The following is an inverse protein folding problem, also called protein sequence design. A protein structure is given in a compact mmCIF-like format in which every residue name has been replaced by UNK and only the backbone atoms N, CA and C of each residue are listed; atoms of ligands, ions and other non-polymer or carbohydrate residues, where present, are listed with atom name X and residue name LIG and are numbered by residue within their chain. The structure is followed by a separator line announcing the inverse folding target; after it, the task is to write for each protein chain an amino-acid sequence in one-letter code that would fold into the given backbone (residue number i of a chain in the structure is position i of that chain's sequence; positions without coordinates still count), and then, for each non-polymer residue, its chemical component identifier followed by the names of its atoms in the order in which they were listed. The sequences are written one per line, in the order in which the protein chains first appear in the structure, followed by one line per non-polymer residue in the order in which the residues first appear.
data_IF_209526221396
#
_entry.id   IF_209526221396
#
_cell.length_a   1.000
_cell.length_b   1.000
_cell.length_c   1.000
_cell.angle_alpha   90.00
_cell.angle_beta   90.00
_cell.angle_gamma   90.00
#
_symmetry.space_group_name_H-M   'P 1'
#
loop_
_entity.id
_entity.type
_entity.pdbx_description
1 polymer ?
#
# COMPACT_ATOMS: atom_id res chain seq x y z
N UNK A 1 -28.79 -39.63 -23.36
CA UNK A 1 -28.08 -39.94 -24.44
C UNK A 1 -27.80 -39.12 -25.46
N UNK A 2 -26.68 -38.64 -25.98
CA UNK A 2 -26.03 -38.56 -27.26
C UNK A 2 -24.71 -37.81 -27.23
N UNK A 3 -23.77 -38.60 -27.38
CA UNK A 3 -22.07 -38.23 -27.92
C UNK A 3 -22.16 -37.98 -28.73
N UNK A 4 -20.93 -37.32 -29.33
CA UNK A 4 -19.84 -36.73 -29.97
C UNK A 4 -19.59 -35.34 -30.49
N UNK A 5 -18.09 -35.21 -29.70
CA UNK A 5 -16.75 -35.53 -29.82
C UNK A 5 -16.46 -34.39 -31.50
N UNK A 6 -15.96 -33.35 -31.24
CA UNK A 6 -15.27 -32.75 -32.79
C UNK A 6 -13.99 -32.07 -32.51
N UNK A 7 -12.80 -32.90 -32.15
CA UNK A 7 -11.32 -32.86 -32.36
C UNK A 7 -11.28 -31.91 -33.39
N UNK A 8 -10.79 -31.08 -33.88
CA UNK A 8 -9.94 -30.15 -34.83
C UNK A 8 -8.96 -29.56 -34.15
N UNK A 9 -7.87 -29.95 -34.40
CA UNK A 9 -6.42 -30.41 -35.58
C UNK A 9 -6.06 -28.85 -35.99
N UNK A 10 -5.38 -28.21 -36.08
CA UNK A 10 -4.01 -28.05 -36.58
C UNK A 10 -3.63 -26.76 -36.20
N UNK A 11 -2.03 -26.90 -35.34
CA UNK A 11 -1.34 -26.05 -35.44
C UNK A 11 -0.96 -25.23 -36.90
N UNK A 12 -0.86 -23.85 -36.73
CA UNK A 12 -0.40 -23.01 -37.45
C UNK A 12 0.17 -21.88 -37.55
N UNK A 13 1.99 -21.91 -38.06
CA UNK A 13 2.71 -20.80 -38.18
C UNK A 13 2.60 -19.36 -37.47
N UNK A 14 3.94 -19.31 -36.86
CA UNK A 14 4.82 -18.12 -37.11
C UNK A 14 4.34 -16.81 -38.11
N UNK A 15 4.16 -15.93 -37.62
CA UNK A 15 4.53 -14.95 -38.20
C UNK A 15 4.42 -13.97 -37.14
N UNK A 16 5.53 -12.83 -36.73
CA UNK A 16 5.15 -11.93 -36.28
C UNK A 16 4.15 -10.31 -37.39
N UNK A 17 3.56 -9.76 -36.67
CA UNK A 17 2.72 -8.50 -37.36
C UNK A 17 2.67 -8.56 -35.89
N UNK A 18 2.72 -6.65 -35.41
CA UNK A 18 2.91 -5.79 -34.37
C UNK A 18 1.11 -5.54 -34.61
N UNK A 19 0.44 -6.17 -33.90
CA UNK A 19 -0.99 -5.17 -33.90
C UNK A 19 -1.31 -4.59 -32.08
N UNK A 20 -0.51 -3.95 -31.41
CA UNK A 20 -0.80 -3.16 -30.49
C UNK A 20 -2.74 -2.71 -30.19
N UNK A 21 -3.30 -3.87 -29.96
CA UNK A 21 -4.73 -3.79 -30.01
C UNK A 21 -4.88 -2.77 -28.48
N UNK A 22 -5.15 -1.62 -29.09
CA UNK A 22 -5.79 -0.61 -28.39
C UNK A 22 -8.04 -1.24 -27.80
N UNK A 23 -7.36 -1.58 -26.69
CA UNK A 23 -8.98 -1.63 -26.01
C UNK A 23 -9.08 -2.19 -24.80
N UNK A 24 -8.41 -2.01 -23.76
CA UNK A 24 -9.02 -1.77 -22.25
C UNK A 24 -8.42 -0.41 -21.78
N UNK A 25 -9.49 0.28 -21.74
CA UNK A 25 -9.70 1.26 -20.74
C UNK A 25 -10.35 0.92 -19.36
N UNK A 26 -9.08 0.69 -19.04
CA UNK A 26 -9.47 0.56 -17.15
C UNK A 26 -8.87 1.20 -16.75
N UNK A 27 -8.88 2.40 -16.05
CA UNK A 27 -8.39 3.30 -15.22
C UNK A 27 -7.70 2.58 -13.85
N UNK A 28 -6.09 2.45 -14.37
CA UNK A 28 -5.25 2.73 -13.40
C UNK A 28 -4.89 4.05 -13.81
N UNK A 29 -5.54 4.97 -12.77
CA UNK A 29 -4.97 5.67 -12.04
C UNK A 29 -3.17 5.53 -11.81
N UNK A 30 -2.34 5.05 -12.58
CA UNK A 30 -1.13 5.21 -11.73
C UNK A 30 -0.94 6.18 -11.43
N UNK A 31 -0.63 6.22 -9.61
CA UNK A 31 -0.25 6.98 -9.02
C UNK A 31 1.34 7.41 -9.72
N UNK A 32 1.36 8.57 -10.28
CA UNK A 32 2.17 8.88 -10.91
C UNK A 32 3.40 9.18 -9.08
N UNK A 33 4.41 8.02 -9.02
CA UNK A 33 5.10 8.14 -7.85
C UNK A 33 6.13 9.06 -8.84
N UNK A 34 5.75 10.29 -8.45
CA UNK A 34 6.84 11.19 -8.08
C UNK A 34 7.78 10.70 -6.84
N UNK A 35 8.74 10.49 -7.43
CA UNK A 35 9.99 10.22 -6.73
C UNK A 35 10.09 12.16 -6.29
N UNK A 36 9.40 12.00 -5.12
CA UNK A 36 9.83 13.01 -4.19
C UNK A 36 11.15 12.70 -3.84
N UNK A 37 12.08 13.64 -4.00
CA UNK A 37 13.85 13.72 -3.89
C UNK A 37 13.46 14.63 -2.69
N UNK A 38 13.10 14.26 -1.85
CA UNK A 38 12.96 14.55 -0.59
C UNK A 38 13.81 14.16 0.75
N UNK A 39 15.08 14.82 1.10
CA UNK A 39 15.91 14.87 2.07
C UNK A 39 14.76 14.93 3.43
N UNK A 40 15.13 13.81 4.25
CA UNK A 40 14.16 14.06 5.57
C UNK A 40 15.14 14.34 6.42
N UNK A 41 15.00 15.06 7.62
CA UNK A 41 16.21 15.31 8.66
C UNK A 41 16.11 13.95 9.38
N UNK A 42 17.33 13.81 10.18
CA UNK A 42 17.70 12.76 11.39
C UNK A 42 16.55 12.52 12.35
N UNK A 43 15.75 13.86 12.67
CA UNK A 43 14.96 14.51 13.57
C UNK A 43 13.57 13.85 13.01
N UNK A 44 13.40 13.98 12.08
CA UNK A 44 12.20 13.75 11.67
C UNK A 44 11.97 11.93 10.96
N UNK A 45 13.25 11.09 10.88
CA UNK A 45 13.01 9.97 10.69
C UNK A 45 13.33 8.70 12.36
N UNK A 46 13.79 9.78 13.52
CA UNK A 46 14.10 9.68 14.55
C UNK A 46 12.64 8.85 15.27
N UNK A 47 11.28 10.28 14.87
CA UNK A 47 10.44 10.61 15.79
C UNK A 47 9.11 9.18 14.31
N UNK A 48 9.47 8.61 13.41
CA UNK A 48 8.92 8.17 12.36
C UNK A 48 9.12 6.21 13.06
N UNK A 49 10.36 6.76 13.50
CA UNK A 49 10.50 5.23 14.24
C UNK A 49 9.88 5.40 15.43
N UNK A 50 10.49 6.36 16.78
CA UNK A 50 9.43 5.97 17.70
C UNK A 50 8.11 6.04 17.34
N UNK A 51 7.39 6.23 16.36
CA UNK A 51 5.81 6.00 16.15
C UNK A 51 5.50 4.81 16.20
N UNK A 52 6.30 3.55 15.51
CA UNK A 52 6.09 2.68 15.29
C UNK A 52 5.36 1.85 16.17
N UNK A 53 5.93 1.63 17.26
CA UNK A 53 5.67 0.82 18.29
C UNK A 53 3.80 0.94 18.54
N UNK A 54 3.64 2.45 18.49
CA UNK A 54 2.26 2.64 18.32
C UNK A 54 1.33 2.71 17.78
N UNK A 55 1.91 2.62 16.50
CA UNK A 55 1.02 2.58 15.23
C UNK A 55 1.08 0.61 15.05
N UNK A 56 1.68 -0.04 15.62
CA UNK A 56 1.54 -1.42 15.83
C UNK A 56 0.55 -1.93 16.62
N UNK A 57 0.45 -1.17 17.48
CA UNK A 57 -0.20 -1.14 18.71
C UNK A 57 -1.90 -1.23 18.56
N UNK A 58 -2.14 0.13 17.93
CA UNK A 58 -3.88 0.09 17.00
C UNK A 58 -3.69 -0.95 16.16
N UNK A 59 -3.18 -1.22 15.32
CA UNK A 59 -3.34 -1.60 14.36
C UNK A 59 -3.52 -3.83 14.19
N UNK A 60 -2.47 -3.68 15.39
CA UNK A 60 -3.30 -5.33 16.18
C UNK A 60 -4.86 -4.87 16.77
N UNK A 61 -4.72 -4.18 17.62
CA UNK A 61 -6.16 -3.79 18.66
C UNK A 61 -7.70 -3.84 17.52
N UNK A 62 -7.08 -2.84 16.28
CA UNK A 62 -8.11 -2.86 15.47
C UNK A 62 -8.61 -4.23 14.41
N UNK A 63 -6.98 -4.96 14.08
CA UNK A 63 -7.50 -5.98 13.10
C UNK A 63 -8.43 -7.14 14.25
N UNK A 64 -8.08 -7.21 15.67
CA UNK A 64 -9.11 -8.19 16.47
C UNK A 64 -10.16 -7.74 16.43
N UNK A 65 -10.63 -6.61 16.24
CA UNK A 65 -12.13 -5.87 16.57
C UNK A 65 -12.44 -6.19 15.04
N UNK A 66 -11.52 -5.75 14.34
CA UNK A 66 -12.26 -6.21 12.92
C UNK A 66 -13.21 -7.16 12.65
N UNK A 67 -12.52 -8.17 13.00
CA UNK A 67 -12.51 -9.46 12.74
C UNK A 67 -13.61 -10.13 13.81
N UNK A 68 -13.97 -9.41 14.88
CA UNK A 68 -14.91 -9.94 15.49
C UNK A 68 -16.10 -8.69 14.51
N UNK A 69 -16.49 -7.52 14.16
CA UNK A 69 -17.49 -6.80 13.54
C UNK A 69 -18.08 -7.80 12.27
N UNK A 70 -19.43 -8.23 12.70
CA UNK A 70 -20.00 -8.76 11.75
C UNK A 70 -20.72 -7.78 10.76
N UNK A 71 -20.71 -6.77 11.06
CA UNK A 71 -21.18 -5.68 10.48
C UNK A 71 -20.98 -4.75 9.72
N UNK A 72 -20.59 -4.21 8.37
CA UNK A 72 -20.68 -3.47 7.38
C UNK A 72 -20.46 -2.44 7.77
N UNK A 73 -21.40 -1.65 8.07
CA UNK A 73 -21.39 -0.42 9.17
C UNK A 73 -19.96 -0.36 10.41
N UNK A 74 -20.50 -1.51 10.99
CA UNK A 74 -19.76 -1.48 12.35
C UNK A 74 -17.95 -1.45 11.94
N UNK A 75 -17.36 -2.22 10.76
CA UNK A 75 -16.13 -1.94 9.99
C UNK A 75 -15.73 -0.80 9.67
N UNK A 76 -16.61 -0.22 8.89
CA UNK A 76 -16.34 1.14 8.52
C UNK A 76 -16.07 2.25 9.88
N UNK A 77 -16.84 2.26 10.87
CA UNK A 77 -16.46 2.93 12.10
C UNK A 77 -14.85 2.44 12.93
N UNK A 78 -14.83 1.05 12.93
CA UNK A 78 -13.68 0.94 13.47
C UNK A 78 -12.59 1.21 12.49
N UNK A 79 -12.79 1.19 11.25
CA UNK A 79 -11.73 1.86 10.13
C UNK A 79 -11.55 3.63 10.82
N UNK A 80 -12.54 3.93 10.32
CA UNK A 80 -12.63 5.44 10.86
C UNK A 80 -12.03 6.12 12.54
N UNK A 81 -12.58 5.11 13.03
CA UNK A 81 -11.58 5.22 14.89
C UNK A 81 -9.79 4.84 14.85
N UNK A 82 -9.97 3.88 13.96
CA UNK A 82 -7.82 3.36 13.42
C UNK A 82 -7.41 4.80 12.98
N UNK A 83 -7.88 5.13 11.74
CA UNK A 83 -7.70 6.19 10.93
C UNK A 83 -7.04 7.54 12.03
N UNK A 84 -7.93 7.72 13.00
CA UNK A 84 -7.95 9.22 14.07
C UNK A 84 -6.70 8.59 14.34
N UNK A 85 -6.94 7.78 15.30
CA UNK A 85 -6.00 7.04 16.38
C UNK A 85 -4.48 6.96 15.80
N UNK A 86 -4.29 6.70 14.36
CA UNK A 86 -2.74 6.38 14.31
C UNK A 86 -2.46 7.82 13.52
N UNK A 87 -3.23 9.16 13.09
CA UNK A 87 -2.83 10.29 12.90
C UNK A 87 -2.76 11.40 14.32
N UNK A 88 -3.27 10.74 15.81
CA UNK A 88 -3.07 11.39 17.02
C UNK A 88 -1.85 10.85 17.05
N UNK A 89 -1.53 9.74 16.81
CA UNK A 89 -0.08 8.98 17.19
C UNK A 89 1.37 9.54 16.96
N UNK A 90 1.19 9.81 15.57
CA UNK A 90 2.18 10.86 14.75
C UNK A 90 1.97 12.30 14.91
N UNK A 91 0.75 12.99 15.70
CA UNK A 91 1.19 13.90 15.78
C UNK A 91 1.31 14.25 17.76
N UNK A 92 1.14 13.25 18.12
CA UNK A 92 2.01 12.97 19.66
C UNK A 92 3.20 12.81 19.99
N UNK A 93 4.29 11.92 18.97
CA UNK A 93 5.41 12.20 18.98
C UNK A 93 6.33 13.25 18.16
N UNK A 94 5.05 14.38 17.63
CA UNK A 94 5.56 16.09 17.02
C UNK A 94 5.80 15.61 15.79
N UNK A 95 5.45 14.57 14.73
CA UNK A 95 5.79 14.43 13.79
C UNK A 95 4.49 15.22 12.97
N UNK A 96 4.72 15.64 11.68
CA UNK A 96 3.42 15.90 10.72
C UNK A 96 2.94 14.96 10.17
N UNK A 97 1.89 14.71 9.88
CA UNK A 97 1.70 13.53 8.91
C UNK A 97 1.19 13.45 7.69
N UNK A 98 1.81 14.35 7.00
CA UNK A 98 2.35 14.77 5.53
C UNK A 98 3.81 14.08 5.76
N UNK A 99 4.77 14.83 6.11
CA UNK A 99 5.72 14.36 6.59
C UNK A 99 5.93 12.84 6.83
N UNK A 100 5.11 11.71 7.51
CA UNK A 100 5.18 10.57 8.23
C UNK A 100 4.75 10.00 6.42
N UNK A 101 3.67 10.58 5.79
CA UNK A 101 3.34 9.43 4.46
C UNK A 101 4.23 9.94 3.48
N UNK A 102 4.83 10.86 3.66
CA UNK A 102 5.82 11.01 2.13
C UNK A 102 7.34 10.25 3.05
N UNK A 103 7.86 9.92 3.92
CA UNK A 103 8.70 9.39 4.59
C UNK A 103 8.28 7.29 4.22
N UNK A 104 6.84 7.14 4.98
CA UNK A 104 6.52 5.87 4.21
C UNK A 104 6.10 5.35 3.02
N UNK A 105 6.04 6.62 1.97
CA UNK A 105 6.19 6.57 0.33
C UNK A 105 7.22 5.87 0.22
N UNK A 106 8.18 7.21 0.47
CA UNK A 106 9.81 7.03 -0.35
C UNK A 106 10.13 5.70 0.14
N UNK A 107 10.03 5.45 1.49
CA UNK A 107 10.95 3.81 2.29
C UNK A 107 10.76 2.97 0.96
N UNK A 108 9.33 3.29 -0.01
CA UNK A 108 9.36 1.82 -0.93
C UNK A 108 10.28 2.09 -2.05
N UNK A 109 11.04 2.78 -2.05
CA UNK A 109 11.49 3.03 -3.47
C UNK A 109 12.86 3.31 -3.21
N UNK A 110 13.18 3.95 -2.11
CA UNK A 110 14.56 4.44 -1.89
C UNK A 110 15.48 3.92 -0.34
N UNK A 111 16.37 2.87 -1.15
CA UNK A 111 17.16 2.13 -0.63
C UNK A 111 18.27 2.76 0.36
N UNK A 112 18.80 4.66 0.15
CA UNK A 112 19.69 5.01 1.18
C UNK A 112 18.58 5.12 2.54
N UNK A 113 17.39 5.91 2.22
CA UNK A 113 16.17 5.83 2.94
C UNK A 113 15.72 4.66 3.88
N UNK A 114 15.80 3.76 3.46
CA UNK A 114 15.75 2.40 4.39
C UNK A 114 16.87 2.22 4.98
N UNK A 115 18.23 2.03 4.80
CA UNK A 115 19.29 1.92 5.30
C UNK A 115 19.15 2.57 6.19
N UNK A 116 18.88 4.14 6.39
CA UNK A 116 19.15 5.13 7.69
C UNK A 116 17.72 4.45 8.19
N UNK A 117 16.81 4.71 7.78
CA UNK A 117 15.89 4.18 8.95
C UNK A 117 15.94 3.39 9.75
N UNK A 118 16.50 2.05 9.35
CA UNK A 118 16.62 0.23 9.68
C UNK A 118 18.23 0.71 10.73
N UNK A 119 18.80 1.87 10.61
CA UNK A 119 19.89 1.82 11.90
C UNK A 119 19.38 2.53 12.26
N UNK A 120 17.96 3.43 13.06
CA UNK A 120 17.49 4.13 14.04
C UNK A 120 16.35 2.87 15.02
N UNK A 121 16.11 2.01 14.45
CA UNK A 121 15.68 0.79 14.86
C UNK A 121 16.25 0.32 16.08
#
# INVERSE_FOLDING_TARGET
MKKLTALFLALFMLTGLSLHAVAQQQSQQGMQQQQMDMDFSDADLEKFVAVQPALEEIREDFTQRLEAADEQEAANQLQQEAGQLMVEAVEQEGLDVDTYNNIAMALQSNEELRDRVEGMM
#
